data_IF_066769686409
#
_entry.id   IF_066769686409
#
_cell.length_a   1.000
_cell.length_b   1.000
_cell.length_c   1.000
_cell.angle_alpha   90.00
_cell.angle_beta   90.00
_cell.angle_gamma   90.00
#
_symmetry.space_group_name_H-M   'P 1'
#
loop_
_entity.id
_entity.type
_entity.pdbx_description
1 polymer ?
#
# COMPACT_ATOMS: atom_id res chain seq x y z
N UNK A 1 -6.24 -11.03 -45.48
CA UNK A 1 -5.93 -11.53 -43.75
C UNK A 1 -4.67 -11.46 -43.64
N UNK A 2 -4.05 -10.68 -43.29
CA UNK A 2 -2.62 -10.87 -42.71
C UNK A 2 -2.34 -11.96 -40.94
N UNK A 3 -1.69 -12.90 -40.84
CA UNK A 3 -1.80 -13.20 -39.77
C UNK A 3 -0.90 -11.84 -38.54
N UNK A 4 -1.87 -11.98 -37.39
CA UNK A 4 -0.73 -11.67 -36.45
C UNK A 4 0.30 -12.15 -35.50
N UNK A 5 1.17 -11.38 -34.96
CA UNK A 5 2.53 -11.52 -34.92
C UNK A 5 2.43 -12.12 -33.56
N UNK A 6 3.38 -13.08 -32.52
CA UNK A 6 2.99 -13.22 -31.12
C UNK A 6 3.91 -12.24 -30.34
N UNK A 7 2.87 -11.55 -29.63
CA UNK A 7 3.98 -10.92 -28.56
C UNK A 7 5.03 -11.15 -27.29
N UNK A 8 6.01 -10.69 -27.26
CA UNK A 8 7.37 -11.30 -26.45
C UNK A 8 6.62 -10.97 -25.06
N UNK A 9 6.99 -11.63 -24.03
CA UNK A 9 7.17 -11.46 -22.51
C UNK A 9 8.11 -10.63 -22.32
N UNK A 10 7.63 -9.31 -21.50
CA UNK A 10 8.61 -8.19 -20.74
C UNK A 10 8.99 -9.11 -19.90
N UNK A 11 10.73 -8.49 -19.84
CA UNK A 11 11.52 -9.16 -18.31
C UNK A 11 11.20 -7.82 -17.74
N UNK A 12 11.14 -8.49 -16.58
CA UNK A 12 12.04 -7.22 -15.51
C UNK A 12 12.84 -6.59 -15.04
N UNK A 13 13.09 -5.20 -15.09
CA UNK A 13 13.74 -4.61 -14.55
C UNK A 13 14.68 -4.15 -13.76
N UNK A 14 15.84 -4.38 -13.77
CA UNK A 14 16.80 -4.37 -13.15
C UNK A 14 17.21 -2.56 -12.26
N UNK A 15 16.86 -2.09 -11.11
CA UNK A 15 17.43 -1.06 -10.86
C UNK A 15 19.44 -0.88 -10.55
N UNK A 16 19.80 -0.39 -11.31
CA UNK A 16 20.89 0.28 -10.88
C UNK A 16 21.37 1.43 -9.86
N UNK A 17 22.25 0.95 -8.93
CA UNK A 17 22.70 1.71 -8.46
C UNK A 17 23.64 2.23 -8.56
N UNK A 18 23.88 3.68 -8.22
CA UNK A 18 24.78 5.12 -8.49
C UNK A 18 25.84 4.20 -8.11
N UNK A 19 27.20 4.73 -9.25
CA UNK A 19 28.64 4.04 -8.76
C UNK A 19 29.10 5.60 -8.38
N UNK A 20 29.34 5.41 -7.25
CA UNK A 20 30.60 6.82 -6.58
C UNK A 20 31.91 6.51 -7.20
N UNK A 21 32.02 7.73 -7.71
CA UNK A 21 33.48 7.46 -8.41
C UNK A 21 34.57 8.26 -7.06
N UNK A 22 34.96 7.34 -6.46
CA UNK A 22 36.19 8.06 -5.32
C UNK A 22 37.16 8.34 -6.34
N UNK A 23 37.72 9.26 -7.07
CA UNK A 23 39.09 9.48 -7.48
C UNK A 23 39.69 9.97 -5.92
N UNK A 24 41.05 8.76 -5.66
CA UNK A 24 42.25 9.30 -5.15
C UNK A 24 43.29 9.23 -6.01
N UNK A 25 43.36 11.08 -5.56
CA UNK A 25 44.57 11.73 -5.77
C UNK A 25 45.39 11.42 -4.92
N UNK A 26 47.13 10.51 -4.65
CA UNK A 26 47.82 10.88 -3.44
C UNK A 26 48.26 11.47 -3.73
N UNK A 27 48.59 12.69 -3.12
CA UNK A 27 49.72 14.22 -3.04
C UNK A 27 50.10 13.78 -1.97
N UNK A 28 51.75 13.84 -1.74
CA UNK A 28 52.68 13.54 -0.80
C UNK A 28 52.33 15.11 0.36
N UNK A 29 52.52 14.50 1.53
CA UNK A 29 51.75 15.59 2.77
C UNK A 29 54.10 15.95 3.06
N UNK A 30 53.92 17.16 3.33
CA UNK A 30 55.05 17.76 3.52
C UNK A 30 54.44 18.18 5.52
N UNK A 31 56.01 18.61 5.88
CA UNK A 31 55.51 18.08 7.34
C UNK A 31 54.77 19.24 8.34
N UNK A 32 54.32 19.29 9.15
CA UNK A 32 53.20 20.32 10.01
C UNK A 32 54.21 21.38 10.70
N UNK A 33 53.94 22.65 10.58
CA UNK A 33 54.28 23.39 10.73
C UNK A 33 53.65 23.76 12.20
N UNK A 34 54.26 24.32 13.15
CA UNK A 34 53.45 24.53 14.59
C UNK A 34 52.85 25.12 14.83
N UNK A 35 51.50 25.26 15.89
CA UNK A 35 50.24 25.92 15.81
C UNK A 35 50.39 27.62 15.96
N UNK A 36 50.20 27.74 15.21
CA UNK A 36 49.53 29.24 15.57
C UNK A 36 48.68 29.25 15.92
N UNK A 37 47.59 30.35 17.02
CA UNK A 37 46.82 30.33 17.53
C UNK A 37 45.84 31.30 16.61
N UNK A 38 44.93 30.87 16.10
CA UNK A 38 43.85 31.70 14.90
C UNK A 38 42.73 31.69 16.70
N UNK A 39 42.30 33.33 16.49
CA UNK A 39 41.00 33.59 16.57
C UNK A 39 40.12 32.85 16.15
N UNK A 40 39.07 32.14 17.01
CA UNK A 40 37.69 31.98 16.28
C UNK A 40 36.65 32.11 15.18
N UNK A 41 36.16 31.59 14.61
CA UNK A 41 35.62 32.14 13.18
C UNK A 41 34.25 32.05 13.47
N UNK A 42 33.12 32.59 13.37
CA UNK A 42 32.03 32.68 14.18
C UNK A 42 31.59 31.28 13.48
N UNK A 43 31.35 30.22 14.06
CA UNK A 43 30.23 28.98 13.50
C UNK A 43 29.01 30.27 13.01
N UNK A 44 28.58 29.50 11.67
CA UNK A 44 27.78 30.12 11.26
C UNK A 44 26.65 29.46 11.98
N UNK A 45 25.19 30.33 11.92
CA UNK A 45 24.07 29.86 12.56
C UNK A 45 23.88 28.21 11.84
N UNK A 46 23.57 27.38 12.89
CA UNK A 46 22.88 25.88 12.15
C UNK A 46 21.31 26.57 12.59
N UNK A 47 20.37 26.57 11.09
CA UNK A 47 19.26 26.47 11.16
C UNK A 47 18.41 26.17 12.20
N UNK A 48 18.01 26.77 13.65
CA UNK A 48 17.13 26.23 14.19
C UNK A 48 15.67 25.76 13.62
N UNK A 49 15.69 24.28 13.67
CA UNK A 49 14.92 23.46 13.32
C UNK A 49 13.86 24.00 14.57
N UNK A 50 12.74 24.27 13.83
CA UNK A 50 11.61 24.85 14.57
C UNK A 50 10.99 23.84 15.02
N UNK A 51 10.99 23.35 16.45
CA UNK A 51 10.11 22.18 16.97
C UNK A 51 8.47 22.11 16.12
N UNK A 52 8.73 20.61 15.49
CA UNK A 52 8.24 20.72 14.65
C UNK A 52 6.17 20.18 15.66
N UNK A 53 5.81 21.42 15.62
CA UNK A 53 4.24 21.54 16.48
C UNK A 53 3.80 19.92 16.68
N UNK A 54 3.47 19.49 17.20
CA UNK A 54 2.81 18.12 17.54
C UNK A 54 1.98 17.59 16.34
N UNK A 55 1.85 16.84 15.71
CA UNK A 55 1.90 16.45 13.97
C UNK A 55 0.37 16.21 14.40
N UNK A 56 -0.14 16.85 13.72
CA UNK A 56 -2.07 16.58 13.73
C UNK A 56 -2.16 15.17 13.75
N UNK A 57 -2.58 14.69 15.10
CA UNK A 57 -2.75 13.26 15.21
C UNK A 57 -3.26 13.10 13.60
N UNK A 58 -2.79 11.81 12.72
CA UNK A 58 -3.20 11.86 11.54
C UNK A 58 -4.99 11.58 12.05
N UNK A 59 -5.55 11.74 11.61
CA UNK A 59 -7.28 11.67 11.04
C UNK A 59 -7.04 10.68 10.55
N UNK A 60 -7.50 9.07 10.64
CA UNK A 60 -7.25 7.80 9.96
C UNK A 60 -7.50 8.11 8.72
N UNK A 61 -6.35 8.05 8.17
CA UNK A 61 -6.93 7.96 6.39
C UNK A 61 -7.32 7.02 6.18
N UNK A 62 -8.58 7.00 6.12
CA UNK A 62 -9.61 5.69 5.81
C UNK A 62 -9.18 4.78 4.23
N UNK A 63 -8.42 3.69 4.66
CA UNK A 63 -7.75 3.79 3.29
C UNK A 63 -8.60 2.93 2.56
N UNK A 64 -8.74 2.36 1.02
CA UNK A 64 -9.84 1.47 0.63
C UNK A 64 -9.39 0.26 0.45
N UNK A 65 -10.59 -0.54 1.91
CA UNK A 65 -10.02 -1.97 1.79
C UNK A 65 -11.22 -2.02 0.57
N UNK A 66 -10.23 -2.68 -0.62
CA UNK A 66 -10.88 -3.66 -1.63
C UNK A 66 -11.75 -4.90 -0.55
N UNK A 67 -12.52 -4.92 -0.08
CA UNK A 67 -13.68 -5.86 0.20
C UNK A 67 -13.24 -6.78 0.21
N UNK A 68 -12.25 -7.75 0.85
CA UNK A 68 -12.49 -8.91 1.08
C UNK A 68 -13.42 -9.56 1.41
N UNK A 69 -14.31 -9.11 2.21
CA UNK A 69 -15.55 -9.46 2.42
C UNK A 69 -16.61 -9.64 0.72
N UNK A 70 -16.43 -9.43 -0.17
CA UNK A 70 -17.01 -9.45 -1.06
C UNK A 70 -16.42 -9.97 -2.18
N UNK A 71 -15.46 -10.04 -2.29
CA UNK A 71 -14.63 -11.06 -3.89
C UNK A 71 -14.00 -11.97 -3.50
N UNK A 72 -13.49 -12.38 -2.17
CA UNK A 72 -13.00 -13.82 -1.76
C UNK A 72 -13.53 -14.77 -0.60
N UNK A 73 -14.13 -14.11 -0.07
CA UNK A 73 -15.10 -15.05 1.30
C UNK A 73 -16.41 -15.57 0.12
N UNK A 74 -15.60 -16.78 -0.23
CA UNK A 74 -16.93 -18.22 -0.23
C UNK A 74 -17.92 -17.55 1.19
N UNK A 75 -18.91 -16.99 0.92
CA UNK A 75 -19.87 -16.77 2.16
C UNK A 75 -20.60 -18.41 2.03
N UNK A 76 -19.81 -19.32 2.89
CA UNK A 76 -20.43 -20.15 3.50
C UNK A 76 -21.77 -19.98 4.39
N UNK A 77 -23.29 -20.36 3.52
CA UNK A 77 -24.49 -19.47 3.55
C UNK A 77 -24.82 -19.85 4.97
N UNK A 78 -24.33 -20.28 5.97
CA UNK A 78 -24.42 -20.88 7.47
C UNK A 78 -24.18 -19.94 8.28
N UNK A 79 -23.63 -18.49 8.74
CA UNK A 79 -23.16 -17.91 9.94
C UNK A 79 -23.55 -16.46 9.87
N UNK A 80 -24.55 -16.42 8.82
CA UNK A 80 -25.13 -14.85 8.27
C UNK A 80 -26.05 -13.85 9.84
N UNK A 81 -26.10 -14.53 10.66
CA UNK A 81 -26.13 -13.65 11.94
C UNK A 81 -25.39 -13.45 13.39
N UNK A 82 -24.90 -14.61 13.92
CA UNK A 82 -24.55 -14.78 15.37
C UNK A 82 -23.28 -13.90 15.77
N UNK A 83 -22.60 -13.48 14.51
CA UNK A 83 -21.41 -12.84 14.74
C UNK A 83 -21.06 -11.31 14.81
N UNK A 84 -22.28 -10.91 14.50
CA UNK A 84 -22.61 -9.30 14.73
C UNK A 84 -22.61 -8.50 16.14
N UNK A 85 -23.10 -9.41 16.89
CA UNK A 85 -23.70 -9.15 18.34
C UNK A 85 -22.63 -8.82 19.08
N UNK A 86 -21.78 -9.79 18.75
CA UNK A 86 -20.48 -9.36 19.92
C UNK A 86 -19.45 -7.94 19.68
N UNK A 87 -18.76 -7.49 20.56
CA UNK A 87 -17.53 -6.82 20.22
C UNK A 87 -16.06 -7.53 19.49
N UNK A 88 -16.23 -6.41 18.89
CA UNK A 88 -15.13 -6.97 17.61
C UNK A 88 -14.11 -6.26 16.90
N UNK A 89 -13.05 -6.32 16.93
CA UNK A 89 -11.93 -5.30 15.94
C UNK A 89 -11.62 -6.44 14.69
N UNK A 90 -11.05 -5.77 13.78
CA UNK A 90 -10.15 -6.21 13.14
C UNK A 90 -8.58 -5.87 13.17
N UNK A 91 -7.33 -6.91 13.35
CA UNK A 91 -6.08 -6.54 13.18
C UNK A 91 -5.54 -6.89 11.96
N UNK A 92 -4.57 -6.07 11.61
CA UNK A 92 -3.31 -6.51 10.36
C UNK A 92 -2.45 -6.41 10.95
N UNK A 93 -0.82 -7.26 10.67
CA UNK A 93 0.40 -7.33 10.90
C UNK A 93 1.38 -5.98 9.89
N UNK A 94 1.62 -5.15 10.03
CA UNK A 94 2.79 -4.34 9.26
C UNK A 94 3.26 -5.57 8.14
N UNK A 95 3.30 -5.05 6.99
CA UNK A 95 4.11 -5.92 6.25
C UNK A 95 3.62 -7.05 5.92
N UNK A 96 2.46 -7.90 6.44
CA UNK A 96 2.59 -8.86 5.93
C UNK A 96 0.57 -9.37 6.25
N UNK A 97 0.28 -10.92 5.06
CA UNK A 97 -0.67 -11.69 4.80
C UNK A 97 -1.13 -12.25 5.89
N UNK A 98 -2.18 -12.62 5.87
CA UNK A 98 -2.71 -13.65 7.29
C UNK A 98 -2.12 -15.04 6.90
N UNK A 99 -1.79 -15.13 5.83
CA UNK A 99 -1.69 -16.66 5.14
C UNK A 99 0.28 -16.84 4.81
N UNK A 100 0.91 -15.38 4.95
CA UNK A 100 2.19 -15.46 4.75
C UNK A 100 3.00 -16.43 5.74
N UNK A 101 4.63 -16.90 5.43
CA UNK A 101 5.15 -17.89 6.16
C UNK A 101 4.85 -17.21 7.23
N UNK A 102 5.13 -18.18 8.50
CA UNK A 102 5.26 -17.47 10.31
C UNK A 102 3.76 -16.90 10.87
N UNK A 103 3.02 -17.32 10.36
CA UNK A 103 1.74 -17.26 10.70
C UNK A 103 1.06 -17.46 12.15
N UNK A 104 1.52 -18.32 12.26
CA UNK A 104 1.53 -19.04 14.18
C UNK A 104 1.95 -17.65 14.80
N UNK A 105 3.46 -17.54 14.64
CA UNK A 105 4.13 -16.41 15.05
C UNK A 105 3.86 -15.44 15.11
N UNK A 106 3.12 -14.71 14.36
CA UNK A 106 2.38 -13.27 14.36
C UNK A 106 1.06 -13.35 15.19
N UNK A 107 0.09 -14.72 15.22
CA UNK A 107 -0.92 -14.80 15.83
C UNK A 107 -0.65 -15.23 17.77
N UNK A 108 0.17 -15.56 18.00
CA UNK A 108 1.36 -15.37 19.33
C UNK A 108 1.55 -13.79 19.16
N UNK A 109 2.08 -13.79 18.41
CA UNK A 109 2.85 -11.35 19.00
C UNK A 109 1.43 -10.87 19.34
N UNK A 110 0.27 -11.20 18.41
CA UNK A 110 -1.48 -10.44 18.70
C UNK A 110 -1.56 -10.84 19.71
N UNK A 111 -1.77 -11.86 20.57
CA UNK A 111 -2.36 -12.66 21.52
C UNK A 111 -1.61 -12.00 22.80
N UNK A 112 -0.03 -12.22 22.51
CA UNK A 112 1.14 -11.33 23.39
C UNK A 112 0.51 -10.00 23.49
N UNK A 113 0.51 -9.16 22.74
CA UNK A 113 -0.15 -7.78 23.08
C UNK A 113 -1.51 -7.81 23.77
N UNK A 114 -2.35 -8.57 23.06
CA UNK A 114 -3.86 -8.71 23.55
C UNK A 114 -3.86 -8.81 25.40
N UNK A 115 -2.71 -10.26 25.82
CA UNK A 115 -3.01 -10.39 27.02
C UNK A 115 -2.20 -9.29 28.16
N UNK A 116 -1.23 -8.59 27.58
CA UNK A 116 -0.62 -7.10 27.91
C UNK A 116 -1.15 -6.21 28.36
N UNK A 117 -2.47 -5.79 27.79
CA UNK A 117 -3.50 -5.28 28.24
C UNK A 117 -5.04 -5.43 29.09
N UNK A 118 -4.54 -6.88 29.40
CA UNK A 118 -5.67 -7.39 30.33
C UNK A 118 -6.75 -7.77 29.54
N UNK A 119 -6.18 -8.48 28.48
CA UNK A 119 -7.78 -8.87 27.55
C UNK A 119 -7.02 -10.52 27.12
N UNK A 120 -6.81 -11.26 28.18
CA UNK A 120 -6.01 -12.67 27.86
C UNK A 120 -7.18 -13.64 27.51
N UNK A 121 -8.36 -13.48 27.41
CA UNK A 121 -9.43 -14.04 26.74
C UNK A 121 -9.50 -13.69 25.25
N UNK A 122 -8.99 -12.69 24.78
CA UNK A 122 -9.47 -12.15 23.21
C UNK A 122 -9.05 -13.89 21.91
N UNK A 123 -10.00 -13.78 21.53
CA UNK A 123 -9.84 -14.56 20.37
C UNK A 123 -9.37 -14.31 18.86
N UNK A 124 -8.37 -14.89 18.82
CA UNK A 124 -7.72 -14.29 17.18
C UNK A 124 -7.71 -14.83 16.48
N UNK A 125 -8.36 -14.94 15.28
CA UNK A 125 -8.83 -15.70 14.36
C UNK A 125 -8.30 -15.17 13.06
N UNK A 126 -7.19 -15.89 12.47
CA UNK A 126 -6.57 -14.86 10.67
C UNK A 126 -8.13 -15.27 9.94
N UNK A 127 -7.82 -14.33 8.66
CA UNK A 127 -8.40 -14.99 7.53
C UNK A 127 -7.67 -15.82 7.11
N UNK A 128 -8.38 -17.05 6.15
CA UNK A 128 -7.50 -17.41 5.36
C UNK A 128 -8.73 -17.22 3.97
N UNK A 129 -7.47 -16.97 2.86
CA UNK A 129 -7.76 -16.80 1.49
C UNK A 129 -8.70 -18.34 0.91
N UNK A 130 -9.39 -17.82 0.13
CA UNK A 130 -10.70 -18.79 -0.63
C UNK A 130 -9.63 -19.64 -1.84
N UNK A 131 -8.64 -19.15 -2.08
CA UNK A 131 -7.85 -20.03 -3.15
C UNK A 131 -6.53 -19.38 -2.45
N UNK A 132 -5.28 -20.66 -2.71
CA UNK A 132 -4.30 -20.46 -2.03
C UNK A 132 -3.30 -19.17 -3.03
N UNK A 133 -3.21 -18.09 -2.57
CA UNK A 133 -2.37 -16.91 -2.98
C UNK A 133 -0.60 -17.30 -2.90
N UNK A 134 -0.34 -16.88 -3.69
CA UNK A 134 1.71 -17.18 -4.41
C UNK A 134 1.97 -15.68 -3.96
N UNK A 135 2.30 -15.65 -2.95
CA UNK A 135 3.46 -14.28 -2.88
C UNK A 135 3.58 -13.90 -1.29
N UNK A 136 4.61 -13.39 -1.27
CA UNK A 136 4.74 -12.18 0.02
C UNK A 136 3.77 -11.09 0.31
N UNK A 137 3.38 -11.01 1.40
CA UNK A 137 2.52 -10.05 1.87
C UNK A 137 0.98 -9.72 1.00
N UNK A 138 0.16 -10.89 0.73
CA UNK A 138 -0.97 -11.27 0.05
C UNK A 138 -2.10 -11.04 0.52
N UNK A 139 -3.21 -10.87 -0.19
CA UNK A 139 -4.59 -10.75 0.52
C UNK A 139 -4.76 -11.93 1.21
N UNK A 140 -5.62 -12.15 2.16
CA UNK A 140 -5.99 -11.59 3.09
C UNK A 140 -5.33 -10.99 4.12
N UNK A 141 -5.45 -9.85 4.63
CA UNK A 141 -4.65 -9.23 5.70
C UNK A 141 -4.91 -9.27 7.02
N UNK A 142 -6.36 -9.25 7.15
CA UNK A 142 -7.26 -8.87 8.23
C UNK A 142 -7.43 -10.05 9.02
N UNK A 143 -6.67 -10.44 10.43
CA UNK A 143 -7.46 -11.59 11.89
C UNK A 143 -8.35 -10.20 12.48
N UNK A 144 -9.31 -11.23 12.79
CA UNK A 144 -10.73 -11.36 13.35
C UNK A 144 -10.17 -11.48 15.00
N UNK A 145 -10.35 -10.03 15.79
CA UNK A 145 -10.45 -9.90 17.03
C UNK A 145 -11.83 -10.25 17.82
N UNK A 146 -12.23 -11.25 18.76
CA UNK A 146 -13.64 -11.40 19.45
C UNK A 146 -13.59 -11.78 20.81
N UNK A 147 -14.23 -11.92 21.46
CA UNK A 147 -14.36 -12.25 22.75
C UNK A 147 -13.93 -11.15 23.58
N UNK A 148 -13.80 -10.33 23.23
CA UNK A 148 -13.27 -8.96 23.78
C UNK A 148 -14.86 -7.88 24.63
N UNK A 149 -14.61 -6.30 24.97
CA UNK A 149 -15.77 -5.79 25.66
C UNK A 149 -15.73 -5.23 24.56
N UNK A 150 -16.73 -3.79 24.57
CA UNK A 150 -16.76 -2.98 23.49
C UNK A 150 -16.09 -1.51 23.90
N UNK A 151 -15.47 -1.64 25.46
CA UNK A 151 -14.44 -1.13 25.78
C UNK A 151 -13.08 -1.36 25.11
N UNK A 152 -12.72 -2.68 25.83
CA UNK A 152 -11.56 -2.91 24.90
C UNK A 152 -11.37 -3.05 23.25
N UNK A 153 -12.60 -3.20 22.99
CA UNK A 153 -12.49 -2.38 21.49
C UNK A 153 -12.36 -1.23 20.88
N UNK A 154 -13.11 -0.36 21.76
CA UNK A 154 -12.54 0.85 21.38
C UNK A 154 -11.31 1.42 21.78
N UNK A 155 -10.61 1.26 23.12
CA UNK A 155 -9.09 0.90 23.37
C UNK A 155 -8.18 0.53 22.30
N UNK A 156 -8.62 -0.57 21.61
CA UNK A 156 -7.29 -1.10 20.51
C UNK A 156 -8.01 -0.02 19.20
N UNK A 157 -8.82 0.17 18.90
CA UNK A 157 -8.92 1.20 17.34
C UNK A 157 -8.48 2.45 18.08
N UNK A 158 -8.76 3.03 19.15
CA UNK A 158 -8.13 4.28 19.70
C UNK A 158 -6.60 4.33 19.38
N UNK A 159 -5.91 3.49 19.77
CA UNK A 159 -4.67 3.23 19.87
C UNK A 159 -3.90 3.09 18.63
N UNK A 160 -4.93 2.35 17.39
CA UNK A 160 -4.92 2.20 16.33
C UNK A 160 -3.20 1.86 15.95
N UNK A 161 -2.23 1.88 16.06
CA UNK A 161 -1.09 0.89 15.90
C UNK A 161 -0.64 0.91 17.31
N UNK A 162 0.06 -0.75 17.20
CA UNK A 162 0.80 -0.95 18.12
C UNK A 162 1.89 -1.52 18.08
N UNK A 163 3.08 -1.15 18.53
CA UNK A 163 4.75 -1.72 17.70
C UNK A 163 5.58 -2.12 19.04
N UNK A 164 5.63 -3.39 19.48
CA UNK A 164 6.25 -4.16 20.08
C UNK A 164 8.08 -4.48 19.32
N UNK A 165 8.27 -5.25 20.41
CA UNK A 165 10.06 -6.18 19.60
C UNK A 165 9.25 -7.57 18.87
N UNK A 166 8.40 -8.33 19.30
CA UNK A 166 7.22 -8.77 18.94
C UNK A 166 6.46 -8.52 17.34
N UNK A 167 6.06 -7.79 17.39
CA UNK A 167 4.99 -7.34 16.38
C UNK A 167 4.48 -5.91 16.15
N UNK A 168 4.29 -5.66 15.03
CA UNK A 168 3.52 -4.56 15.08
C UNK A 168 2.01 -4.60 13.98
N UNK A 169 1.46 -4.23 14.89
CA UNK A 169 0.05 -4.28 14.69
C UNK A 169 -0.97 -2.76 14.68
N UNK A 170 -1.47 -3.27 13.82
CA UNK A 170 -2.71 -1.83 13.47
C UNK A 170 -4.20 -2.38 13.70
N UNK A 171 -4.86 -1.89 14.52
CA UNK A 171 -6.31 -2.55 14.90
C UNK A 171 -7.42 -0.98 14.52
N UNK A 172 -8.45 -2.00 13.70
CA UNK A 172 -9.63 -1.11 12.62
C UNK A 172 -10.82 -1.81 13.52
N UNK A 173 -11.42 -0.26 12.90
CA UNK A 173 -12.96 -1.12 13.63
C UNK A 173 -13.98 -2.28 12.40
N UNK A 174 -14.69 -3.06 12.80
CA UNK A 174 -14.90 -3.75 11.67
C UNK A 174 -16.23 -2.96 10.60
N UNK A 175 -16.58 -2.05 11.04
CA UNK A 175 -17.86 -1.10 10.18
C UNK A 175 -16.72 -0.37 9.47
N UNK A 176 -16.32 -0.22 8.08
CA UNK A 176 -15.75 -0.06 7.18
C UNK A 176 -16.66 1.58 7.13
N UNK A 177 -16.71 2.42 7.56
CA UNK A 177 -16.54 3.54 6.89
C UNK A 177 -16.30 3.82 5.29
N UNK A 178 -16.94 4.19 4.41
CA UNK A 178 -16.57 4.73 2.85
C UNK A 178 -14.98 5.25 3.06
N UNK A 179 -14.18 4.52 1.95
CA UNK A 179 -12.84 5.71 2.47
C UNK A 179 -12.41 6.89 2.20
N UNK A 180 -11.31 7.58 1.97
CA UNK A 180 -11.91 9.06 1.92
C UNK A 180 -11.44 9.48 0.23
N UNK A 181 -10.62 8.26 0.14
CA UNK A 181 -9.66 8.67 -1.30
C UNK A 181 -10.90 8.28 -2.25
N UNK A 182 -10.41 9.46 -2.66
CA UNK A 182 -11.07 9.53 -4.40
C UNK A 182 -10.63 8.72 -5.62
N UNK A 183 -9.50 9.05 -5.82
CA UNK A 183 -8.63 8.28 -6.68
C UNK A 183 -7.43 9.36 -6.33
N UNK A 184 -6.77 9.21 -8.02
CA UNK A 184 -5.44 9.04 -8.54
C UNK A 184 -5.36 10.19 -9.63
N UNK A 185 -4.62 11.47 -9.92
CA UNK A 185 -4.91 12.20 -11.21
C UNK A 185 -3.26 12.12 -11.76
N UNK A 186 -3.17 12.30 -13.05
CA UNK A 186 -1.75 11.92 -13.70
C UNK A 186 -2.05 14.17 -14.14
N UNK A 187 -0.80 14.20 -14.81
CA UNK A 187 -0.91 15.55 -15.21
C UNK A 187 -0.91 16.75 -14.36
N UNK A 188 -0.89 17.03 -12.94
CA UNK A 188 -1.38 17.63 -11.60
C UNK A 188 -1.51 19.01 -12.16
N UNK A 189 -0.20 19.36 -12.51
CA UNK A 189 0.08 20.83 -13.32
C UNK A 189 -0.95 21.61 -14.19
N UNK A 190 -1.74 20.56 -14.79
CA UNK A 190 -2.68 21.24 -15.89
C UNK A 190 -4.22 21.97 -14.74
N UNK A 191 -4.17 21.42 -13.46
CA UNK A 191 -4.82 21.81 -12.47
C UNK A 191 -4.51 23.01 -11.86
N UNK A 192 -3.41 22.94 -11.31
CA UNK A 192 -2.90 23.69 -10.58
C UNK A 192 -1.33 23.44 -10.42
N UNK A 193 -0.51 24.54 -9.83
CA UNK A 193 1.50 24.54 -9.06
C UNK A 193 1.00 23.15 -8.45
N UNK A 194 2.41 22.48 -9.04
CA UNK A 194 2.68 21.04 -7.51
C UNK A 194 3.17 20.88 -6.56
N UNK A 195 2.09 22.11 -5.92
CA UNK A 195 2.38 21.94 -4.21
C UNK A 195 0.84 21.24 -3.89
N UNK A 196 0.80 20.87 -2.83
CA UNK A 196 -0.32 20.14 -2.11
C UNK A 196 -1.70 21.52 -1.77
N UNK A 197 -0.63 21.91 -1.31
CA UNK A 197 -1.59 23.77 -1.03
C UNK A 197 -2.61 24.27 -2.15
N UNK A 198 -1.95 24.46 -3.63
CA UNK A 198 -2.67 25.09 -4.86
C UNK A 198 -3.14 24.19 -5.11
N UNK A 199 -2.98 22.38 -5.16
CA UNK A 199 -3.69 21.93 -5.65
C UNK A 199 -5.05 21.70 -5.05
N UNK A 200 -4.75 21.51 -3.99
CA UNK A 200 -6.13 21.43 -3.02
C UNK A 200 -7.27 22.53 -2.88
N UNK A 201 -6.51 23.91 -2.91
CA UNK A 201 -7.41 25.32 -3.80
C UNK A 201 -8.16 25.05 -4.82
N UNK A 202 -7.52 25.02 -5.92
CA UNK A 202 -7.75 24.44 -7.12
C UNK A 202 -8.82 23.50 -7.48
N UNK A 203 -8.87 22.25 -6.71
CA UNK A 203 -9.94 21.38 -6.90
C UNK A 203 -11.02 21.73 -6.16
N UNK A 204 -10.93 22.35 -4.56
CA UNK A 204 -11.80 22.89 -3.61
C UNK A 204 -12.94 24.12 -4.90
N UNK A 205 -12.37 24.92 -5.57
CA UNK A 205 -12.92 25.76 -6.36
C UNK A 205 -13.54 25.30 -7.14
N UNK A 206 -12.85 24.32 -8.20
CA UNK A 206 -14.09 23.79 -9.16
C UNK A 206 -14.77 22.60 -8.31
N UNK A 207 -14.98 21.76 -6.74
CA UNK A 207 -15.69 21.25 -6.62
C UNK A 207 -17.26 22.09 -6.17
N UNK A 208 -17.00 23.51 -6.22
CA UNK A 208 -17.89 24.71 -6.07
C UNK A 208 -19.06 24.42 -7.13
N UNK A 209 -18.34 23.90 -8.15
CA UNK A 209 -18.92 23.84 -9.25
C UNK A 209 -20.55 23.30 -9.22
N UNK A 210 -21.79 23.64 -9.79
CA UNK A 210 -23.49 23.24 -9.55
C UNK A 210 -23.36 21.91 -9.41
N UNK A 211 -22.92 20.78 -10.24
CA UNK A 211 -23.31 19.56 -10.15
C UNK A 211 -23.02 19.27 -9.42
N UNK A 212 -21.18 19.27 -9.09
CA UNK A 212 -20.46 18.46 -7.51
C UNK A 212 -21.50 18.62 -6.80
N UNK A 213 -21.57 20.24 -6.50
CA UNK A 213 -22.19 20.64 -5.19
C UNK A 213 -23.76 19.74 -4.98
N UNK A 214 -24.20 19.79 -6.13
CA UNK A 214 -25.78 19.32 -6.15
C UNK A 214 -25.32 17.98 -6.00
N UNK A 215 -24.97 17.35 -6.64
CA UNK A 215 -24.80 15.77 -6.17
C UNK A 215 -24.33 15.22 -4.85
N UNK A 216 -23.42 16.26 -4.22
CA UNK A 216 -23.08 16.07 -3.19
C UNK A 216 -24.22 15.91 -2.04
N UNK A 217 -25.15 17.72 -2.50
CA UNK A 217 -26.20 17.59 -1.57
C UNK A 217 -27.25 16.36 -1.54
N UNK A 218 -27.85 16.03 -2.94
CA UNK A 218 -28.90 14.81 -2.68
C UNK A 218 -28.04 13.72 -2.13
N UNK A 219 -27.08 13.59 -2.43
CA UNK A 219 -26.36 12.38 -1.52
C UNK A 219 -26.59 12.14 -0.24
N UNK A 220 -26.26 13.27 0.56
CA UNK A 220 -26.07 13.74 1.74
C UNK A 220 -27.90 13.74 2.11
N UNK A 221 -28.74 14.28 1.79
CA UNK A 221 -30.41 14.15 1.82
C UNK A 221 -30.75 12.45 1.89
N UNK A 222 -30.17 12.10 0.78
CA UNK A 222 -30.46 10.65 0.88
C UNK A 222 -30.20 9.73 1.88
N UNK A 223 -28.91 9.59 1.84
CA UNK A 223 -28.21 9.25 3.42
C UNK A 223 -29.24 9.77 5.03
N UNK A 224 -29.57 10.91 4.74
CA UNK A 224 -29.70 11.37 6.59
C UNK A 224 -31.06 10.45 5.77
N UNK A 225 -31.99 10.83 5.00
CA UNK A 225 -33.43 9.92 5.21
C UNK A 225 -33.08 8.45 5.39
N UNK A 226 -32.35 8.03 4.72
CA UNK A 226 -31.99 6.10 5.14
C UNK A 226 -31.23 6.14 6.26
N UNK A 227 -30.99 7.30 7.59
CA UNK A 227 -30.38 7.25 8.85
C UNK A 227 -29.27 6.63 8.72
N UNK A 228 -28.66 7.25 7.31
CA UNK A 228 -27.30 6.85 7.51
C UNK A 228 -26.16 7.56 8.30
N UNK A 229 -25.00 8.60 7.98
CA UNK A 229 -24.03 9.19 8.51
C UNK A 229 -24.09 10.40 9.29
N UNK A 230 -24.79 11.02 8.06
CA UNK A 230 -25.84 12.51 8.58
C UNK A 230 -26.69 12.84 8.71
N UNK A 231 -27.37 11.80 9.47
CA UNK A 231 -29.08 11.38 10.01
C UNK A 231 -28.76 12.68 11.19
N UNK A 232 -28.28 13.03 11.63
CA UNK A 232 -28.25 14.23 12.73
C UNK A 232 -27.63 15.52 12.40
N UNK A 233 -27.13 16.02 11.13
CA UNK A 233 -26.34 17.21 11.29
C UNK A 233 -27.45 17.56 10.01
N UNK A 234 -27.47 18.75 9.95
CA UNK A 234 -28.27 19.26 9.12
C UNK A 234 -27.01 19.32 7.55
N UNK A 235 -27.96 19.24 6.33
CA UNK A 235 -27.68 19.19 5.34
C UNK A 235 -26.68 19.52 4.71
N UNK A 236 -26.56 21.26 4.51
CA UNK A 236 -25.98 22.54 4.83
C UNK A 236 -24.45 22.37 5.96
N UNK A 237 -24.82 22.23 6.76
CA UNK A 237 -23.12 21.74 7.69
C UNK A 237 -23.01 20.80 7.32
N UNK A 238 -23.26 19.55 6.66
CA UNK A 238 -22.72 17.90 6.61
C UNK A 238 -22.26 18.59 4.96
N UNK A 239 -22.49 19.29 4.01
CA UNK A 239 -21.97 19.74 2.95
C UNK A 239 -20.47 20.83 2.86
N UNK A 240 -20.75 21.47 4.43
CA UNK A 240 -19.77 22.39 4.43
C UNK A 240 -18.17 21.19 5.40
N UNK A 241 -18.75 20.47 5.81
CA UNK A 241 -17.45 19.75 6.48
C UNK A 241 -17.14 18.86 5.72
N UNK A 242 -17.69 18.63 4.75
CA UNK A 242 -17.49 17.32 3.21
C UNK A 242 -16.54 18.44 2.60
N UNK A 243 -16.92 19.62 2.16
CA UNK A 243 -16.34 20.91 1.55
C UNK A 243 -14.35 20.99 2.01
N UNK A 244 -14.72 20.98 3.37
CA UNK A 244 -13.69 21.20 4.20
C UNK A 244 -12.78 20.49 4.28
N UNK A 245 -13.44 19.24 4.39
CA UNK A 245 -12.04 18.05 3.95
C UNK A 245 -11.76 17.74 2.81
N UNK A 246 -12.03 18.36 2.00
CA UNK A 246 -10.95 18.10 0.64
C UNK A 246 -9.32 18.38 0.94
N UNK A 247 -9.07 17.54 0.36
CA UNK A 247 -7.37 17.56 0.25
C UNK A 247 -6.90 16.96 -1.15
N UNK A 248 -5.45 17.46 -1.60
CA UNK A 248 -4.73 16.32 -2.33
C UNK A 248 -3.04 16.29 -1.71
N UNK A 249 -3.16 15.52 -2.40
CA UNK A 249 -1.93 15.13 -1.92
C UNK A 249 -0.79 14.85 -3.13
N UNK A 250 0.25 15.39 -3.40
CA UNK A 250 1.33 15.00 -4.63
C UNK A 250 2.45 13.96 -4.08
N UNK A 251 2.32 12.69 -5.47
CA UNK A 251 2.94 11.46 -4.83
C UNK A 251 3.97 12.01 -5.67
N UNK A 252 5.28 12.10 -5.71
CA UNK A 252 6.32 12.31 -6.67
C UNK A 252 7.07 10.56 -7.50
N UNK A 253 6.23 9.81 -7.86
CA UNK A 253 6.88 8.68 -8.25
C UNK A 253 7.56 8.63 -9.72
N UNK A 254 8.61 7.59 -9.69
CA UNK A 254 9.08 7.72 -11.28
C UNK A 254 8.27 6.63 -11.96
N UNK A 255 8.53 6.81 -13.29
CA UNK A 255 7.62 6.08 -14.25
C UNK A 255 8.36 5.93 -15.52
N UNK A 256 8.58 4.82 -15.86
CA UNK A 256 9.67 4.61 -16.80
C UNK A 256 10.63 5.64 -16.89
N UNK A 257 11.28 5.35 -15.90
CA UNK A 257 13.04 6.21 -15.56
C UNK A 257 12.32 7.99 -15.43
N UNK A 258 11.03 7.97 -15.82
CA UNK A 258 10.34 10.02 -15.64
C UNK A 258 9.90 10.16 -14.16
N UNK A 259 10.23 11.21 -13.72
CA UNK A 259 9.12 12.25 -12.64
C UNK A 259 7.93 11.97 -13.51
N UNK A 260 6.93 11.44 -12.84
CA UNK A 260 5.56 11.35 -12.88
C UNK A 260 4.52 11.94 -11.75
N UNK A 261 4.43 12.88 -11.21
CA UNK A 261 3.67 13.40 -10.06
C UNK A 261 2.44 12.89 -10.41
N UNK A 262 1.76 12.45 -9.23
CA UNK A 262 0.53 12.52 -9.15
C UNK A 262 -0.47 13.12 -8.15
N UNK A 263 -1.36 13.61 -8.81
CA UNK A 263 -2.33 14.01 -7.32
C UNK A 263 -3.33 13.12 -6.60
N UNK A 264 -3.45 13.11 -5.67
CA UNK A 264 -4.21 11.77 -5.20
C UNK A 264 -5.41 13.02 -4.19
N UNK A 265 -6.31 12.79 -4.68
CA UNK A 265 -8.25 13.58 -4.09
C UNK A 265 -8.45 12.73 -3.14
N UNK A 266 -8.56 13.41 -1.95
CA UNK A 266 -9.39 12.76 -0.70
C UNK A 266 -10.10 13.40 -0.50
N UNK A 267 -11.65 12.61 0.01
CA UNK A 267 -12.78 13.82 0.80
C UNK A 267 -13.89 13.14 0.94
N UNK A 268 -14.32 13.36 2.03
CA UNK A 268 -15.49 12.82 3.23
C UNK A 268 -16.41 12.12 2.24
N UNK A 269 -16.62 10.93 2.96
CA UNK A 269 -17.84 10.64 2.13
C UNK A 269 -19.47 11.31 2.58
N UNK A 270 -20.22 11.72 1.48
CA UNK A 270 -21.58 12.23 1.96
C UNK A 270 -22.57 11.28 1.90
N UNK A 271 -22.18 9.99 2.42
CA UNK A 271 -23.17 9.01 2.19
C UNK A 271 -22.14 7.74 3.12
N UNK A 272 -23.20 6.97 4.31
CA UNK A 272 -22.76 5.51 4.48
C UNK A 272 -23.13 4.10 3.84
N UNK A 273 -23.73 4.52 2.94
CA UNK A 273 -23.94 3.20 2.17
C UNK A 273 -23.00 3.43 0.85
N UNK A 274 -22.10 2.15 0.59
CA UNK A 274 -21.21 1.70 0.24
C UNK A 274 -21.20 2.34 -1.73
N UNK A 275 -21.93 1.51 -1.71
CA UNK A 275 -22.83 1.99 -3.67
C UNK A 275 -22.98 3.08 -3.50
N UNK A 276 -23.67 3.56 -3.20
CA UNK A 276 -23.81 5.37 -3.18
C UNK A 276 -22.88 6.17 -3.18
N UNK A 277 -21.47 5.60 -2.08
CA UNK A 277 -20.10 6.30 -2.14
C UNK A 277 -19.71 6.29 -3.34
N UNK A 278 -19.53 4.84 -3.94
CA UNK A 278 -18.94 4.62 -5.04
C UNK A 278 -19.22 5.61 -6.28
N UNK A 279 -20.97 5.71 -6.48
CA UNK A 279 -21.81 6.31 -7.30
C UNK A 279 -20.81 7.70 -7.40
N UNK A 280 -21.01 8.67 -6.01
CA UNK A 280 -20.40 9.64 -5.79
C UNK A 280 -19.12 9.57 -6.63
N UNK A 281 -17.91 8.86 -5.84
CA UNK A 281 -16.84 8.72 -6.45
C UNK A 281 -16.78 9.13 -8.20
N UNK A 282 -17.17 7.81 -8.57
CA UNK A 282 -17.26 8.03 -10.17
C UNK A 282 -17.60 9.48 -10.56
N UNK A 283 -18.56 10.16 -10.53
CA UNK A 283 -19.33 11.47 -10.93
C UNK A 283 -18.29 12.40 -10.07
N UNK A 284 -17.49 12.71 -9.31
CA UNK A 284 -16.02 13.22 -9.18
C UNK A 284 -15.26 13.05 -10.03
N UNK A 285 -14.40 11.58 -10.18
CA UNK A 285 -13.10 11.31 -11.17
C UNK A 285 -13.83 11.67 -12.52
N UNK A 286 -15.35 11.80 -12.83
CA UNK A 286 -15.60 12.03 -13.99
C UNK A 286 -15.99 13.82 -14.50
N UNK A 287 -15.55 14.56 -13.13
CA UNK A 287 -15.20 16.04 -13.42
C UNK A 287 -14.39 16.61 -13.83
N UNK A 288 -14.34 17.36 -14.41
CA UNK A 288 -13.41 18.19 -15.62
C UNK A 288 -12.49 19.37 -14.59
N UNK A 289 -11.68 19.07 -13.79
CA UNK A 289 -11.04 19.83 -12.79
C UNK A 289 -10.12 20.96 -13.67
N UNK A 290 -9.76 20.70 -14.87
CA UNK A 290 -8.74 21.92 -15.51
C UNK A 290 -9.17 22.92 -15.86
N UNK A 291 -7.97 23.86 -16.37
CA UNK A 291 -8.29 24.62 -16.71
C UNK A 291 -8.71 24.57 -18.46
N UNK A 292 -9.04 25.60 -18.56
CA UNK A 292 -9.88 25.85 -19.97
C UNK A 292 -8.48 25.83 -21.39
N UNK A 293 -7.25 26.14 -21.23
CA UNK A 293 -6.01 25.93 -21.87
C UNK A 293 -5.43 24.61 -21.28
N UNK A 294 -5.22 24.40 -20.14
CA UNK A 294 -4.68 23.40 -19.97
C UNK A 294 -5.00 21.65 -20.33
N UNK A 295 -6.55 21.61 -20.47
CA UNK A 295 -7.20 20.72 -20.39
C UNK A 295 -7.75 19.83 -18.65
N UNK A 296 -8.54 18.84 -18.73
CA UNK A 296 -8.71 18.36 -17.40
C UNK A 296 -7.38 17.07 -17.32
N UNK A 297 -6.76 17.17 -15.82
CA UNK A 297 -6.50 15.84 -15.40
C UNK A 297 -6.82 14.56 -15.53
N UNK A 298 -5.82 13.83 -15.81
CA UNK A 298 -6.46 12.46 -16.31
C UNK A 298 -6.21 11.24 -15.39
N UNK A 299 -7.46 10.84 -15.21
CA UNK A 299 -7.42 9.36 -13.60
C UNK A 299 -6.69 8.65 -14.49
N UNK A 300 -6.11 8.26 -13.24
CA UNK A 300 -5.45 6.86 -12.99
C UNK A 300 -6.05 5.82 -12.55
N UNK A 301 -6.40 4.80 -13.15
CA UNK A 301 -6.49 4.12 -12.79
C UNK A 301 -5.42 2.36 -12.45
N UNK A 302 -4.74 3.02 -11.79
CA UNK A 302 -4.05 2.13 -11.09
C UNK A 302 -4.24 2.03 -9.50
N UNK A 303 -4.18 0.82 -8.61
CA UNK A 303 -4.31 0.78 -7.03
C UNK A 303 -3.44 1.29 -6.90
N UNK A 304 -2.91 1.90 -5.70
CA UNK A 304 -1.51 1.49 -4.78
C UNK A 304 -2.13 0.61 -3.94
N UNK A 305 -1.53 -0.15 -3.65
CA UNK A 305 -1.45 -1.09 -2.32
C UNK A 305 0.21 -0.77 -1.30
N UNK A 306 0.08 -0.12 -0.02
CA UNK A 306 0.91 -0.12 0.62
C UNK A 306 1.31 -1.58 1.44
N UNK A 307 2.18 -1.87 1.18
CA UNK A 307 3.11 -3.45 1.77
C UNK A 307 3.46 -3.21 2.98
N UNK A 308 3.42 -1.78 3.82
CA UNK A 308 3.25 -1.65 5.17
C UNK A 308 1.75 -1.78 6.03
N UNK A 309 1.03 -0.81 5.61
CA UNK A 309 -0.07 -0.65 6.48
C UNK A 309 -1.28 -1.29 5.75
N UNK A 310 -0.81 -1.78 4.36
CA UNK A 310 -2.20 -2.72 3.58
C UNK A 310 -3.01 -1.21 2.77
N UNK A 311 -2.78 0.29 3.38
CA UNK A 311 -3.68 0.80 2.35
C UNK A 311 -3.58 1.10 0.92
N UNK A 312 -4.74 1.27 0.35
CA UNK A 312 -5.06 1.42 -0.88
C UNK A 312 -4.80 3.29 -1.38
N UNK A 313 -3.86 4.26 -0.49
CA UNK A 313 -4.31 5.50 -0.66
C UNK A 313 -2.45 5.95 -0.74
N UNK A 314 -1.51 5.17 -0.41
CA UNK A 314 0.01 5.31 -0.73
C UNK A 314 0.82 4.57 -1.34
N UNK A 315 1.87 4.64 -2.20
CA UNK A 315 2.58 3.50 -2.24
C UNK A 315 3.44 3.15 -1.21
N UNK A 316 4.20 1.96 -1.16
CA UNK A 316 5.19 1.38 0.18
C UNK A 316 5.97 2.25 0.48
N UNK A 317 6.57 3.26 -0.70
CA UNK A 317 7.62 4.24 -0.22
C UNK A 317 7.39 5.09 0.00
N UNK A 318 5.99 5.91 0.37
CA UNK A 318 5.20 7.21 0.67
C UNK A 318 4.57 6.86 2.30
N UNK A 319 4.65 5.23 3.19
CA UNK A 319 3.96 5.53 3.93
C UNK A 319 4.64 6.43 5.24
N UNK A 320 3.67 6.51 6.10
CA UNK A 320 4.08 7.27 7.24
C UNK A 320 4.84 6.75 8.50
N UNK A 321 4.40 5.87 8.57
CA UNK A 321 4.38 4.60 9.56
C UNK A 321 5.77 4.16 9.77
N UNK A 322 6.75 3.93 9.04
CA UNK A 322 8.28 4.20 9.62
C UNK A 322 9.07 5.45 10.24
N UNK A 323 8.28 6.45 10.14
CA UNK A 323 8.34 7.61 10.37
C UNK A 323 7.88 7.94 11.86
N UNK A 324 7.04 7.11 12.43
CA UNK A 324 6.63 7.23 13.96
C UNK A 324 7.34 6.64 14.54
N UNK A 325 7.48 7.91 15.97
CA UNK A 325 8.24 7.62 16.87
C UNK A 325 8.15 6.37 17.79
N UNK A 326 9.21 5.64 18.03
CA UNK A 326 9.04 4.29 18.52
C UNK A 326 8.58 2.79 17.57
N UNK A 327 8.53 3.12 16.17
CA UNK A 327 7.69 2.23 15.35
C UNK A 327 9.55 0.98 15.43
N UNK A 328 8.60 -0.28 15.28
CA UNK A 328 9.62 -1.53 15.22
C UNK A 328 8.96 -2.38 14.46
N UNK A 329 8.49 -1.69 13.50
CA UNK A 329 7.77 -2.59 12.18
C UNK A 329 8.52 -2.37 11.42
N UNK A 330 8.02 -3.02 9.53
CA UNK A 330 9.08 -2.75 8.41
C UNK A 330 8.99 -1.53 8.04
N UNK A 331 10.01 -0.89 7.25
CA UNK A 331 10.20 -0.17 6.53
C UNK A 331 10.10 -0.46 5.16
N UNK A 332 10.31 0.52 4.07
CA UNK A 332 9.92 0.34 2.70
C UNK A 332 11.10 -0.51 2.31
N UNK A 333 12.42 -0.62 2.43
CA UNK A 333 13.43 -1.38 2.27
C UNK A 333 13.31 -2.66 2.33
N UNK A 334 12.66 -2.67 3.79
CA UNK A 334 12.55 -4.04 4.17
C UNK A 334 11.30 -5.11 3.66
N UNK A 335 10.58 -3.92 3.34
CA UNK A 335 9.63 -4.83 2.47
C UNK A 335 9.96 -5.26 0.65
N UNK A 336 10.44 -4.59 0.33
CA UNK A 336 11.30 -5.10 -1.20
C UNK A 336 12.14 -5.65 -0.50
N UNK A 337 13.37 -6.14 0.42
CA UNK A 337 13.99 -7.02 0.60
C UNK A 337 13.22 -8.40 0.66
N UNK A 338 11.87 -8.40 1.48
CA UNK A 338 11.46 -9.78 1.75
C UNK A 338 10.65 -10.27 0.57
N UNK A 339 10.15 -9.25 -0.50
CA UNK A 339 9.61 -9.59 -1.67
C UNK A 339 10.74 -10.19 -2.57
N UNK A 340 11.82 -9.44 -2.83
CA UNK A 340 13.06 -9.95 -3.16
C UNK A 340 13.44 -11.76 -3.20
N UNK A 341 13.39 -11.37 -1.76
CA UNK A 341 13.87 -12.54 -1.33
C UNK A 341 13.41 -14.23 -1.30
N UNK A 342 11.88 -13.20 -1.59
CA UNK A 342 10.25 -14.68 -1.82
C UNK A 342 10.59 -15.13 -3.13
N UNK A 343 11.05 -14.00 -4.31
CA UNK A 343 11.49 -14.40 -5.49
C UNK A 343 11.99 -14.78 -5.67
N UNK A 344 13.56 -14.96 -5.20
CA UNK A 344 14.38 -15.69 -5.01
C UNK A 344 14.13 -17.34 -5.16
N UNK A 345 13.65 -17.15 -3.72
CA UNK A 345 13.14 -19.09 -3.23
C UNK A 345 12.26 -19.64 -3.93
N UNK A 346 11.41 -19.06 -4.27
CA UNK A 346 10.66 -19.55 -5.52
C UNK A 346 11.19 -19.76 -7.00
N UNK A 347 11.56 -18.75 -7.38
CA UNK A 347 12.38 -19.43 -8.52
C UNK A 347 13.65 -20.61 -8.98
N UNK A 348 14.36 -20.63 -7.55
CA UNK A 348 15.30 -22.07 -7.62
C UNK A 348 14.53 -23.10 -7.59
N UNK A 349 13.16 -23.44 -7.01
CA UNK A 349 12.33 -24.66 -7.27
C UNK A 349 11.58 -24.84 -8.51
N UNK A 350 11.47 -23.84 -9.26
CA UNK A 350 10.96 -23.83 -10.51
C UNK A 350 11.66 -24.71 -11.46
N UNK A 351 13.06 -24.33 -11.52
CA UNK A 351 14.05 -24.63 -12.17
C UNK A 351 15.06 -25.62 -12.50
N UNK A 352 14.82 -26.33 -11.52
CA UNK A 352 15.07 -28.15 -11.72
C UNK A 352 14.41 -29.02 -11.93
N UNK A 353 12.89 -28.72 -12.33
CA UNK A 353 12.34 -30.25 -12.62
C UNK A 353 11.79 -30.63 -14.20
N UNK A 354 12.38 -29.44 -14.66
CA UNK A 354 12.10 -30.07 -16.39
C UNK A 354 13.37 -30.30 -16.75
N UNK A 355 14.34 -31.29 -16.39
CA UNK A 355 14.74 -32.48 -16.65
C UNK A 355 14.73 -33.56 -17.22
N UNK A 356 13.56 -33.76 -17.07
CA UNK A 356 12.58 -35.43 -17.49
C UNK A 356 12.42 -35.29 -19.09
N UNK A 357 13.63 -35.57 -19.58
CA UNK A 357 13.13 -36.63 -20.99
C UNK A 357 13.33 -35.86 -22.36
N UNK A 358 14.59 -35.14 -22.14
CA UNK A 358 15.76 -35.88 -23.67
C UNK A 358 16.21 -36.94 -23.45
N UNK A 359 15.53 -38.10 -23.01
CA UNK A 359 15.92 -39.41 -23.52
C UNK A 359 15.63 -39.44 -24.88
N UNK A 360 16.92 -39.31 -25.96
CA UNK A 360 17.15 -40.93 -26.32
C UNK A 360 15.85 -41.44 -26.73
N UNK A 361 15.48 -41.02 -27.63
CA UNK A 361 15.62 -41.83 -29.33
C UNK A 361 15.82 -41.00 -30.30
N UNK A 362 16.86 -42.23 -30.75
CA UNK A 362 16.63 -43.56 -30.85
C UNK A 362 16.34 -43.77 -31.76
N UNK A 363 16.27 -43.71 -33.27
CA UNK A 363 15.65 -44.08 -34.51
C UNK A 363 16.31 -43.59 -35.97
N UNK A 364 17.76 -45.07 -35.84
CA UNK A 364 17.75 -45.35 -36.99
C UNK A 364 17.94 -44.76 -38.53
N UNK A 365 19.02 -43.79 -38.69
CA UNK A 365 19.96 -43.77 -40.04
C UNK A 365 20.78 -44.54 -40.20
N UNK A 366 20.78 -46.09 -40.34
CA UNK A 366 21.78 -47.39 -40.93
C UNK A 366 21.98 -46.78 -42.06
N UNK A 367 23.22 -46.47 -42.15
CA UNK A 367 24.50 -45.91 -43.50
C UNK A 367 25.53 -45.83 -43.12
N UNK A 368 26.37 -46.57 -43.13
CA UNK A 368 28.13 -46.48 -42.79
C UNK A 368 28.93 -47.18 -42.52
N UNK A 369 29.44 -48.27 -43.75
CA UNK A 369 30.39 -49.16 -43.71
C UNK A 369 31.37 -48.63 -43.13
N UNK A 370 31.89 -49.87 -43.03
CA UNK A 370 33.69 -49.55 -42.56
C UNK A 370 33.67 -50.80 -41.42
N UNK A 371 33.96 -52.07 -41.53
CA UNK A 371 35.48 -52.95 -41.89
C UNK A 371 36.43 -52.82 -41.07
N UNK A 372 36.96 -53.81 -40.94
CA UNK A 372 38.15 -54.00 -39.92
C UNK A 372 37.89 -54.87 -38.58
N UNK A 373 38.31 -56.17 -38.50
CA UNK A 373 39.06 -56.83 -38.72
C UNK A 373 40.14 -57.04 -37.28
N UNK A 374 40.28 -57.84 -36.95
CA UNK A 374 41.17 -58.50 -36.41
C UNK A 374 40.72 -58.97 -34.63
N UNK A 375 40.60 -60.16 -34.31
CA UNK A 375 41.08 -61.68 -34.41
C UNK A 375 42.81 -61.49 -33.32
N UNK A 376 42.66 -62.04 -32.43
CA UNK A 376 43.59 -62.29 -31.09
C UNK A 376 43.31 -62.21 -30.01
N UNK A 377 42.98 -63.20 -29.25
CA UNK A 377 43.21 -64.76 -28.79
C UNK A 377 45.05 -64.77 -28.38
N UNK A 378 45.21 -64.80 -27.05
CA UNK A 378 46.21 -65.53 -26.16
C UNK A 378 47.51 -64.90 -26.00
N UNK A 379 47.56 -64.83 -24.74
CA UNK A 379 49.10 -64.29 -24.11
C UNK A 379 49.70 -63.19 -24.21
#
# INVERSE_FOLDING_TARGET
>A
MQPAQPTQPVQPVQYAQPVQHTQHAQHAQPAPPSPTTQPAQPQPAQPQYQNPQAAPRPRTLRTRSDHPSASGRVETRGRKRVLLESPHVHAHVAGHGTNDDGHVGRTLGIRNVLRRRGMPNARVTPAVAAVAQHGHNTAPHFYHIGNITEEQADELIREHWVSTDEITVGFEPPYHEPPTLIGFFRHPERVAELTDDAQTAAFLANFDDSDLARTTYETIIRDARARGRWRYVPVNQAYQLIRRSIRVRILHRIYQGHPDPIAVLYIESPTADPAEWDAFRQRVLAHDFGTSRAGPPEVLNETFFCGICHSADHPTGLCYLPHVQGWQGPTPDSIRAAAQEYARRHAATQGRGRGVGRGRGGERGDRGRGRGRGRGRGM
#
